data_IF_934916530119
#
_entry.id   IF_934916530119
#
_cell.length_a   1.000
_cell.length_b   1.000
_cell.length_c   1.000
_cell.angle_alpha   90.00
_cell.angle_beta   90.00
_cell.angle_gamma   90.00
#
_symmetry.space_group_name_H-M   'P 1'
#
loop_
_entity.id
_entity.type
_entity.pdbx_description
1 polymer ?
#
# COMPACT_ATOMS: atom_id res chain seq x y z
N UNK A 1 -13.28 -11.99 10.52
CA UNK A 1 -11.66 -11.69 11.12
C UNK A 1 -11.01 -11.01 10.42
N UNK A 2 -10.93 -11.29 8.71
CA UNK A 2 -10.06 -10.58 7.96
C UNK A 2 -10.32 -8.77 7.95
N UNK A 3 -11.64 -8.71 7.69
CA UNK A 3 -12.37 -7.67 7.54
C UNK A 3 -12.18 -6.56 8.68
N UNK A 4 -12.11 -6.56 9.83
CA UNK A 4 -11.52 -5.78 10.99
C UNK A 4 -10.75 -5.37 10.82
N UNK A 5 -9.18 -6.56 10.47
CA UNK A 5 -8.01 -5.46 10.69
C UNK A 5 -8.10 -4.45 9.44
N UNK A 6 -8.90 -4.76 8.51
CA UNK A 6 -8.53 -3.92 7.40
C UNK A 6 -9.32 -2.36 7.71
N UNK A 7 -10.57 -2.21 8.68
CA UNK A 7 -10.69 -1.55 8.73
C UNK A 7 -10.04 -0.47 9.79
N UNK A 8 -9.30 -1.21 10.51
CA UNK A 8 -8.36 -1.14 11.54
C UNK A 8 -7.08 -0.31 10.68
N UNK A 9 -6.88 -0.80 10.08
CA UNK A 9 -4.98 -0.47 9.33
C UNK A 9 -6.14 1.20 8.37
N UNK A 10 -6.99 1.13 7.44
CA UNK A 10 -7.46 2.02 7.23
C UNK A 10 -7.47 3.57 7.80
N UNK A 11 -8.47 3.35 9.12
CA UNK A 11 -8.70 3.89 9.94
C UNK A 11 -7.20 4.65 10.86
N UNK A 12 -6.18 3.91 11.09
CA UNK A 12 -4.83 4.11 11.37
C UNK A 12 -3.89 5.67 10.11
N UNK A 13 -4.42 4.92 9.29
CA UNK A 13 -3.45 5.26 7.72
C UNK A 13 -4.47 6.85 8.05
N UNK A 14 -5.59 7.06 7.99
CA UNK A 14 -5.94 8.48 7.88
C UNK A 14 -5.35 9.57 8.90
N UNK A 15 -4.81 8.63 9.71
CA UNK A 15 -4.40 9.62 11.28
C UNK A 15 -2.80 9.84 10.97
N UNK A 16 -2.03 9.51 9.77
CA UNK A 16 -0.87 9.39 9.18
C UNK A 16 -0.68 10.86 8.22
N UNK A 17 -0.16 11.63 9.34
CA UNK A 17 0.50 13.10 8.49
C UNK A 17 2.04 13.10 7.62
N UNK A 18 2.43 11.74 8.05
CA UNK A 18 3.75 11.82 7.68
C UNK A 18 4.39 10.72 6.88
N UNK A 19 4.62 11.12 5.49
CA UNK A 19 5.34 9.56 4.17
C UNK A 19 6.96 9.19 4.58
N UNK A 20 6.86 8.01 5.08
CA UNK A 20 8.01 7.57 5.37
C UNK A 20 8.25 6.65 3.99
N UNK A 21 9.63 6.28 3.47
CA UNK A 21 10.09 6.09 2.16
C UNK A 21 10.34 4.66 2.40
N UNK A 22 9.51 4.21 1.03
CA UNK A 22 8.92 2.56 1.31
C UNK A 22 9.83 2.13 0.25
N UNK A 23 10.38 0.92 0.10
CA UNK A 23 11.21 0.16 -0.96
C UNK A 23 9.64 0.00 -2.19
N UNK A 24 9.89 0.86 -3.16
CA UNK A 24 9.00 0.50 -4.57
C UNK A 24 9.71 -0.67 -5.56
N UNK A 25 8.87 -1.50 -5.21
CA UNK A 25 9.30 -3.04 -5.93
C UNK A 25 8.47 -3.08 -7.20
N UNK A 26 8.66 -2.78 -8.78
CA UNK A 26 7.75 -2.95 -9.65
C UNK A 26 8.68 -3.96 -10.99
N UNK A 27 8.52 -5.06 -10.88
CA UNK A 27 9.64 -5.50 -11.82
C UNK A 27 8.67 -5.89 -13.34
N UNK A 28 8.19 -5.00 -14.59
CA UNK A 28 7.59 -5.13 -15.56
C UNK A 28 6.43 -5.43 -14.83
N UNK A 29 5.29 -5.99 -15.20
CA UNK A 29 4.15 -6.32 -14.61
C UNK A 29 3.95 -6.60 -13.30
N UNK A 30 5.09 -7.68 -12.75
CA UNK A 30 4.90 -8.00 -11.13
C UNK A 30 5.39 -7.28 -10.38
N UNK A 31 4.66 -7.61 -8.81
CA UNK A 31 5.19 -6.51 -7.85
C UNK A 31 5.57 -7.81 -6.91
N UNK A 32 6.05 -7.48 -5.66
CA UNK A 32 6.51 -8.22 -4.91
C UNK A 32 6.24 -7.77 -3.15
N UNK A 33 5.22 -8.23 -2.56
CA UNK A 33 4.48 -7.29 -1.35
C UNK A 33 5.54 -7.80 -0.01
N UNK A 34 5.41 -9.12 -0.68
CA UNK A 34 6.35 -9.90 0.98
C UNK A 34 7.60 -9.02 0.90
N UNK A 35 8.62 -8.66 0.39
CA UNK A 35 9.88 -7.33 0.78
C UNK A 35 9.47 -6.27 1.33
N UNK A 36 8.09 -5.45 0.91
CA UNK A 36 7.58 -4.65 1.42
C UNK A 36 7.71 -4.69 2.77
N UNK A 37 6.93 -6.22 2.87
CA UNK A 37 6.24 -6.43 4.37
C UNK A 37 7.71 -6.44 4.98
N UNK A 38 8.58 -7.00 4.85
CA UNK A 38 9.62 -7.55 5.30
C UNK A 38 10.22 -6.13 6.01
N UNK A 39 10.60 -5.32 5.29
CA UNK A 39 11.03 -3.76 5.67
C UNK A 39 10.65 -3.17 6.26
N UNK A 40 9.24 -2.90 6.18
CA UNK A 40 8.31 -2.49 7.12
C UNK A 40 8.11 -2.93 8.49
N UNK A 41 8.38 -4.37 9.00
CA UNK A 41 8.10 -4.94 9.84
C UNK A 41 9.80 -4.90 11.05
N UNK A 42 10.94 -4.69 10.00
CA UNK A 42 11.85 -4.16 10.42
C UNK A 42 12.05 -2.63 11.26
N UNK A 43 11.71 -2.13 9.99
CA UNK A 43 12.11 -0.48 10.36
C UNK A 43 11.09 0.14 11.62
N UNK A 44 10.14 -0.43 11.69
CA UNK A 44 9.04 -0.33 12.43
C UNK A 44 9.53 -1.04 13.86
N UNK A 45 10.51 -1.88 14.06
CA UNK A 45 10.97 -2.03 15.14
C UNK A 45 12.09 -1.34 15.71
N UNK A 46 12.64 -0.85 14.93
CA UNK A 46 13.61 0.11 14.88
C UNK A 46 12.98 1.56 15.70
N UNK A 47 12.11 2.09 14.25
CA UNK A 47 11.77 3.46 14.79
C UNK A 47 10.89 3.28 15.67
N UNK A 48 9.74 2.61 16.23
CA UNK A 48 9.22 2.57 17.07
C UNK A 48 9.69 2.62 18.59
N UNK A 49 10.63 1.96 18.75
CA UNK A 49 11.95 2.20 20.06
C UNK A 49 12.67 3.36 19.51
N UNK A 50 12.62 3.89 19.00
CA UNK A 50 13.46 5.22 18.77
C UNK A 50 12.72 6.78 19.31
N UNK A 51 10.96 5.85 19.44
CA UNK A 51 10.23 6.90 18.94
C UNK A 51 10.22 8.07 17.74
N UNK A 52 10.51 7.83 16.85
CA UNK A 52 10.47 8.63 15.87
C UNK A 52 9.31 7.94 14.54
N UNK A 53 8.65 7.38 14.93
CA UNK A 53 7.80 6.90 14.29
C UNK A 53 6.57 6.40 14.63
N UNK A 54 5.26 7.05 14.20
CA UNK A 54 3.67 6.34 14.87
C UNK A 54 3.43 5.00 13.85
N UNK A 55 2.50 4.14 14.25
CA UNK A 55 2.32 3.22 13.73
C UNK A 55 1.12 3.65 12.72
N UNK A 56 0.43 5.09 12.70
CA UNK A 56 0.24 5.69 11.51
C UNK A 56 0.39 5.92 10.43
N UNK A 57 1.80 6.67 10.76
CA UNK A 57 2.43 7.18 9.55
C UNK A 57 3.00 5.97 8.62
N UNK A 58 3.56 4.63 9.35
CA UNK A 58 3.59 3.71 8.16
C UNK A 58 2.39 2.67 7.90
N UNK A 59 1.15 2.71 8.62
CA UNK A 59 -0.43 2.31 7.66
C UNK A 59 -0.27 3.31 6.57
N UNK A 60 -0.05 4.64 6.92
CA UNK A 60 -0.29 5.69 5.44
C UNK A 60 0.88 5.59 4.22
N UNK A 61 2.06 5.56 5.08
CA UNK A 61 2.89 5.41 3.89
C UNK A 61 2.46 3.83 3.16
N UNK A 62 2.23 2.94 4.06
CA UNK A 62 2.28 1.74 3.00
C UNK A 62 1.26 1.88 2.59
N UNK A 63 0.24 2.12 2.63
CA UNK A 63 -1.17 2.44 1.81
C UNK A 63 -1.03 2.84 0.42
N UNK A 64 -0.34 4.68 1.01
CA UNK A 64 0.01 5.05 -0.61
C UNK A 64 1.16 4.48 -1.56
N UNK A 65 2.31 3.70 -0.72
CA UNK A 65 3.79 2.91 -1.61
C UNK A 65 2.67 2.10 -2.75
N UNK A 66 1.76 1.21 -1.71
CA UNK A 66 1.10 -0.02 -2.06
C UNK A 66 0.36 -0.02 -3.51
N UNK A 67 -0.88 1.32 -3.48
CA UNK A 67 -1.98 1.47 -4.31
C UNK A 67 -0.77 2.43 -5.34
N UNK A 68 0.00 3.39 -5.06
CA UNK A 68 0.65 3.50 -6.30
C UNK A 68 1.68 2.79 -7.05
N UNK A 69 1.61 1.22 -6.53
CA UNK A 69 2.51 0.25 -7.47
C UNK A 69 1.28 -0.46 -8.26
N UNK A 70 0.08 -0.43 -7.56
CA UNK A 70 -0.62 -1.18 -8.26
C UNK A 70 -1.72 0.03 -9.56
N UNK A 71 -1.45 0.75 -9.49
CA UNK A 71 -1.82 1.82 -10.32
C UNK A 71 -1.16 1.78 -11.68
N UNK A 72 0.12 1.93 -11.44
CA UNK A 72 1.24 1.74 -11.95
C UNK A 72 1.27 0.33 -13.16
N UNK A 73 1.08 -0.24 -12.61
CA UNK A 73 0.66 -2.01 -13.03
C UNK A 73 -0.38 -2.16 -14.38
N UNK A 74 -1.38 -1.32 -13.51
CA UNK A 74 -2.78 -1.26 -14.25
C UNK A 74 -2.66 -0.75 -15.18
N UNK A 75 -1.87 0.43 -15.22
CA UNK A 75 -1.69 1.60 -16.96
C UNK A 75 -1.00 0.99 -17.60
N UNK A 76 0.29 0.20 -16.75
CA UNK A 76 1.14 -0.26 -17.70
C UNK A 76 0.22 -1.87 -18.52
N UNK A 77 -0.50 -2.22 -17.68
CA UNK A 77 -1.27 -3.47 -18.38
C UNK A 77 -2.62 -2.95 -19.72
N UNK A 78 -2.97 -1.76 -18.86
CA UNK A 78 -3.97 -1.13 -20.12
C UNK A 78 -3.51 -0.83 -21.36
N UNK A 79 -2.57 -0.13 -21.21
CA UNK A 79 -1.47 0.42 -22.39
C UNK A 79 -1.18 -0.60 -23.16
N UNK A 80 -0.92 -2.30 -22.47
CA UNK A 80 -0.43 -2.93 -23.44
C UNK A 80 -1.71 -3.80 -23.98
N UNK A 81 -2.90 -3.78 -23.24
CA UNK A 81 -4.19 -4.43 -24.01
C UNK A 81 -5.03 -3.58 -24.72
N UNK A 82 -4.84 -2.15 -24.91
CA UNK A 82 -5.34 -1.16 -25.92
C UNK A 82 -6.88 -1.21 -25.24
N UNK A 83 -6.85 -0.66 -23.51
CA UNK A 83 -7.96 -0.55 -22.91
C UNK A 83 -8.32 0.54 -22.35
N UNK A 84 -9.13 1.24 -21.90
CA UNK A 84 -9.44 2.43 -21.61
C UNK A 84 -10.18 2.40 -20.23
N UNK A 85 -10.82 0.78 -19.78
CA UNK A 85 -11.44 0.63 -18.65
C UNK A 85 -11.08 -0.72 -18.00
N UNK A 86 -11.12 -0.25 -16.45
CA UNK A 86 -10.79 -1.00 -15.55
C UNK A 86 -11.95 -1.41 -14.59
N UNK A 87 -11.89 -2.30 -14.50
CA UNK A 87 -12.53 -3.10 -13.15
C UNK A 87 -11.69 -4.12 -11.95
N UNK A 88 -12.11 -3.05 -10.84
CA UNK A 88 -11.42 -3.46 -9.92
C UNK A 88 -12.58 -4.73 -8.85
N UNK A 89 -12.01 -5.61 -8.36
CA UNK A 89 -12.65 -7.09 -7.87
C UNK A 89 -11.70 -7.39 -6.69
N UNK A 90 -12.60 -8.32 -5.92
CA UNK A 90 -12.02 -8.65 -4.59
C UNK A 90 -12.77 -7.48 -3.32
N UNK A 91 -11.97 -8.23 -2.16
CA UNK A 91 -12.54 -7.56 -0.53
C UNK A 91 -11.51 -6.41 -0.69
N UNK A 92 -10.59 -6.16 -1.34
CA UNK A 92 -9.53 -4.64 -1.24
C UNK A 92 -10.09 -3.82 -1.78
N UNK A 93 -11.11 -3.96 -2.83
CA UNK A 93 -11.72 -3.05 -3.41
C UNK A 93 -12.66 -1.70 -2.70
N UNK A 94 -13.10 -2.32 -1.69
CA UNK A 94 -13.90 -1.45 -0.69
C UNK A 94 -12.98 -0.80 -0.17
N UNK A 95 -11.75 -0.43 -0.60
CA UNK A 95 -10.74 0.73 0.48
C UNK A 95 -11.30 1.75 -0.51
N UNK A 96 -11.01 2.76 0.14
CA UNK A 96 -11.84 4.37 -0.47
C UNK A 96 -9.97 4.40 -0.74
N UNK A 97 -8.94 4.67 -0.70
CA UNK A 97 -8.09 4.98 -1.60
C UNK A 97 -7.49 3.75 -2.25
N UNK A 98 -9.00 2.89 -2.26
CA UNK A 98 -7.78 1.82 -3.83
C UNK A 98 -9.19 2.33 -4.92
N UNK A 99 -9.39 3.20 -5.12
CA UNK A 99 -10.66 4.26 -6.27
C UNK A 99 -9.43 4.58 -7.26
N UNK A 100 -9.15 3.79 -8.29
CA UNK A 100 -8.79 4.20 -9.25
C UNK A 100 -9.21 5.36 -10.14
#
# INVERSE_FOLDING_TARGET
>A
MIQVLYITLSSLAKKGEKFIDLPYVVKGMDVSFSGILSYIVATAVEQLNNNECTPAYLCYSLQETLFAILVEITERAMAQCDKNDVLIVGGVGCNDHCKI
#
